data_IF_521555872888
#
_entry.id   IF_521555872888
#
_cell.length_a   1.000
_cell.length_b   1.000
_cell.length_c   1.000
_cell.angle_alpha   90.00
_cell.angle_beta   90.00
_cell.angle_gamma   90.00
#
_symmetry.space_group_name_H-M   'P 1'
#
loop_
_entity.id
_entity.type
_entity.pdbx_description
1 polymer ?
#
# COMPACT_ATOMS: atom_id res chain seq x y z
N UNK A 1 -32.36 9.39 16.36
CA UNK A 1 -31.26 8.66 17.04
C UNK A 1 -30.08 9.69 17.26
N UNK A 2 -29.74 9.92 18.09
CA UNK A 2 -28.33 11.12 17.92
C UNK A 2 -27.40 10.16 17.98
N UNK A 3 -26.53 10.16 16.69
CA UNK A 3 -25.45 9.32 16.50
C UNK A 3 -24.05 10.43 17.26
N UNK A 4 -23.90 9.93 18.22
CA UNK A 4 -22.36 10.45 18.47
C UNK A 4 -21.89 11.18 17.66
N UNK A 5 -20.77 12.37 17.68
CA UNK A 5 -20.05 13.01 16.97
C UNK A 5 -18.86 11.98 16.98
N UNK A 6 -18.53 11.88 17.96
CA UNK A 6 -17.59 10.60 18.43
C UNK A 6 -17.51 9.37 17.55
N UNK A 7 -18.46 8.83 17.44
CA UNK A 7 -18.96 7.98 16.55
C UNK A 7 -18.53 8.20 15.32
N UNK A 8 -19.22 9.46 14.70
CA UNK A 8 -19.03 9.84 13.32
C UNK A 8 -17.17 9.77 12.92
N UNK A 9 -16.34 10.28 13.87
CA UNK A 9 -15.08 10.18 13.54
C UNK A 9 -15.06 8.59 13.71
N UNK A 10 -14.85 8.03 14.13
CA UNK A 10 -14.78 6.26 13.77
C UNK A 10 -15.20 5.52 12.53
N UNK A 11 -16.74 6.25 12.27
CA UNK A 11 -17.21 5.28 11.29
C UNK A 11 -16.14 5.75 9.84
N UNK A 12 -15.39 6.84 10.03
CA UNK A 12 -14.51 7.29 8.59
C UNK A 12 -13.46 6.67 8.40
N UNK A 13 -13.36 5.56 9.78
CA UNK A 13 -11.41 5.08 10.05
C UNK A 13 -11.88 3.86 9.34
N UNK A 14 -12.94 2.82 9.47
CA UNK A 14 -13.31 1.79 8.88
C UNK A 14 -13.76 2.02 7.30
N UNK A 15 -12.79 1.83 6.75
CA UNK A 15 -13.03 1.52 4.73
C UNK A 15 -14.29 0.57 4.88
N UNK A 16 -15.26 0.59 5.76
CA UNK A 16 -16.49 -0.61 5.79
C UNK A 16 -17.38 0.18 4.79
N UNK A 17 -17.31 -0.79 3.28
CA UNK A 17 -18.31 -0.35 2.37
C UNK A 17 -19.60 -1.54 2.57
N UNK A 18 -20.49 -1.04 2.50
CA UNK A 18 -21.39 -2.21 2.37
C UNK A 18 -21.29 -2.52 1.06
N UNK A 19 -21.74 -4.20 0.87
CA UNK A 19 -21.32 -5.18 -0.16
C UNK A 19 -21.87 -4.28 -1.32
N UNK A 20 -22.47 -3.40 -1.72
CA UNK A 20 -22.98 -3.17 -2.71
C UNK A 20 -22.70 -1.39 -3.20
N UNK A 21 -22.05 -1.04 -1.78
CA UNK A 21 -20.88 0.18 -2.16
C UNK A 21 -19.34 0.34 -2.37
N UNK A 22 -18.72 -1.04 -2.68
CA UNK A 22 -17.61 -1.52 -2.92
C UNK A 22 -17.52 -0.80 -4.61
N UNK A 23 -16.44 0.01 -4.27
CA UNK A 23 -16.07 0.91 -6.09
C UNK A 23 -14.90 0.26 -6.30
N UNK A 24 -14.85 -0.44 -7.70
CA UNK A 24 -13.44 -0.70 -7.74
C UNK A 24 -12.20 0.05 -8.28
N UNK A 25 -10.95 -0.49 -7.56
CA UNK A 25 -9.58 0.84 -7.31
C UNK A 25 -9.54 0.96 -8.39
N UNK A 26 -9.49 0.56 -9.62
CA UNK A 26 -9.27 0.96 -10.74
C UNK A 26 -9.74 2.03 -11.38
N UNK A 27 -11.39 2.16 -11.69
CA UNK A 27 -12.08 2.58 -12.09
C UNK A 27 -13.02 3.82 -11.31
N UNK A 28 -13.16 3.53 -9.83
CA UNK A 28 -13.68 4.09 -9.10
C UNK A 28 -15.47 4.30 -8.87
N UNK A 29 -16.19 3.09 -9.76
CA UNK A 29 -17.30 3.28 -10.19
C UNK A 29 -17.63 1.89 -9.45
N UNK A 30 -19.13 1.46 -9.26
CA UNK A 30 -19.87 0.11 -8.75
C UNK A 30 -20.46 -0.07 -10.04
N UNK A 31 -19.82 -0.42 -11.22
CA UNK A 31 -20.50 -1.18 -12.46
C UNK A 31 -21.41 -2.47 -11.54
N UNK A 32 -22.75 -2.70 -11.85
CA UNK A 32 -23.17 -3.74 -11.51
C UNK A 32 -23.18 -5.02 -12.73
N UNK A 33 -22.95 -4.77 -13.71
CA UNK A 33 -22.98 -5.27 -15.13
C UNK A 33 -21.93 -6.88 -14.97
N UNK A 34 -20.75 -6.26 -14.15
CA UNK A 34 -19.06 -6.83 -14.22
C UNK A 34 -19.05 -7.30 -13.35
N UNK A 35 -18.50 -8.82 -13.58
CA UNK A 35 -18.17 -9.28 -12.05
C UNK A 35 -16.96 -8.61 -11.14
N UNK A 36 -17.52 -8.63 -10.10
CA UNK A 36 -16.27 -7.87 -9.20
C UNK A 36 -15.89 -8.99 -8.27
N UNK A 37 -14.34 -8.95 -8.06
CA UNK A 37 -13.56 -9.77 -7.12
C UNK A 37 -12.78 -9.30 -6.06
N UNK A 38 -12.84 -9.62 -5.30
CA UNK A 38 -12.26 -9.33 -3.99
C UNK A 38 -10.72 -10.05 -3.82
N UNK A 39 -9.71 -9.13 -3.93
CA UNK A 39 -8.19 -9.43 -3.12
C UNK A 39 -8.60 -10.09 -1.87
N UNK A 40 -7.91 -11.54 -1.88
CA UNK A 40 -7.82 -12.04 -0.51
C UNK A 40 -7.06 -11.61 0.46
N UNK A 41 -5.81 -10.88 0.47
CA UNK A 41 -4.57 -10.09 0.88
C UNK A 41 -5.29 -8.74 1.38
N UNK A 42 -6.22 -7.89 0.64
CA UNK A 42 -6.16 -6.49 1.42
C UNK A 42 -7.60 -5.95 1.00
N UNK A 43 -8.51 -7.18 0.81
CA UNK A 43 -9.93 -6.96 0.26
C UNK A 43 -10.76 -5.52 -0.73
N UNK A 44 -9.39 -5.27 -1.10
CA UNK A 44 -9.87 -4.55 -2.39
C UNK A 44 -10.63 -4.79 -3.47
N UNK A 45 -11.56 -4.29 -3.66
CA UNK A 45 -12.72 -4.77 -4.99
C UNK A 45 -11.84 -4.48 -6.33
N UNK A 46 -12.11 -5.08 -7.13
CA UNK A 46 -11.25 -4.98 -8.50
C UNK A 46 -12.63 -5.41 -9.19
N UNK A 47 -12.87 -4.73 -10.82
CA UNK A 47 -13.63 -5.40 -11.93
C UNK A 47 -12.55 -6.63 -12.76
N UNK A 48 -13.18 -7.68 -13.39
CA UNK A 48 -12.86 -8.49 -13.86
C UNK A 48 -11.63 -8.10 -15.16
N UNK A 49 -12.65 -6.93 -15.41
CA UNK A 49 -11.74 -6.04 -17.12
C UNK A 49 -10.94 -5.80 -16.55
N UNK A 50 -11.10 -4.59 -15.45
CA UNK A 50 -9.84 -3.79 -14.93
C UNK A 50 -8.58 -4.10 -14.45
N UNK A 51 -8.53 -5.63 -14.03
CA UNK A 51 -7.37 -6.10 -14.02
C UNK A 51 -7.09 -7.43 -15.09
N UNK A 52 -7.53 -6.96 -16.20
CA UNK A 52 -7.91 -8.13 -17.87
C UNK A 52 -7.86 -9.08 -17.39
N UNK A 53 -8.91 -10.43 -16.89
CA UNK A 53 -8.56 -11.46 -16.44
C UNK A 53 -9.89 -11.81 -17.92
N UNK A 54 -8.97 -12.73 -18.28
CA UNK A 54 -9.98 -13.60 -19.19
C UNK A 54 -11.43 -14.21 -18.71
N UNK A 55 -10.92 -15.08 -17.84
CA UNK A 55 -12.14 -16.02 -17.31
C UNK A 55 -11.31 -14.92 -15.76
N UNK A 56 -13.04 -15.68 -14.76
CA UNK A 56 -13.01 -15.49 -13.45
C UNK A 56 -12.18 -16.92 -13.22
N UNK A 57 -10.89 -16.26 -11.90
CA UNK A 57 -10.06 -17.45 -11.55
C UNK A 57 -11.35 -18.30 -10.95
N UNK A 58 -10.93 -19.83 -10.85
CA UNK A 58 -11.61 -20.89 -10.19
C UNK A 58 -10.64 -20.41 -8.20
N UNK A 59 -11.69 -20.23 -7.50
CA UNK A 59 -10.19 -20.32 -6.18
C UNK A 59 -10.21 -18.76 -5.66
N UNK A 60 -8.60 -18.96 -5.57
CA UNK A 60 -8.50 -17.60 -4.29
C UNK A 60 -7.81 -16.53 -5.39
N UNK A 61 -8.14 -15.41 -5.59
CA UNK A 61 -7.41 -14.38 -6.44
C UNK A 61 -7.04 -13.34 -5.55
N UNK A 62 -6.14 -12.67 -5.97
CA UNK A 62 -4.74 -11.62 -5.06
C UNK A 62 -4.18 -10.81 -6.11
N UNK A 63 -4.97 -9.37 -6.16
CA UNK A 63 -4.82 -8.29 -6.64
C UNK A 63 -2.67 -8.95 -7.02
N UNK A 64 -2.40 -7.87 -8.22
CA UNK A 64 -1.58 -7.77 -9.23
C UNK A 64 -0.11 -7.10 -7.49
N UNK A 65 -0.95 -5.96 -6.73
CA UNK A 65 -0.15 -5.38 -5.83
C UNK A 65 0.05 -6.40 -4.38
N UNK A 66 -0.59 -7.18 -4.23
CA UNK A 66 -0.44 -7.99 -3.24
C UNK A 66 0.20 -9.20 -3.67
N UNK A 67 0.25 -9.71 -4.90
CA UNK A 67 1.07 -10.53 -5.31
C UNK A 67 2.47 -10.12 -5.53
N UNK A 68 2.69 -9.23 -5.54
CA UNK A 68 4.47 -8.67 -5.62
C UNK A 68 5.17 -8.29 -4.46
N UNK A 69 6.12 -8.39 -4.03
CA UNK A 69 7.29 -7.86 -3.32
C UNK A 69 7.22 -5.65 -3.51
N UNK A 70 6.41 -5.24 -2.88
CA UNK A 70 6.24 -3.39 -3.07
C UNK A 70 7.77 -3.27 -2.97
N UNK A 71 8.67 -3.62 -2.19
CA UNK A 71 10.54 -3.16 -2.69
C UNK A 71 11.13 -3.71 -3.63
N UNK A 72 10.87 -4.68 -3.84
CA UNK A 72 11.43 -5.57 -4.87
C UNK A 72 11.15 -6.57 -5.81
N UNK A 73 9.60 -5.85 -6.27
CA UNK A 73 9.04 -6.35 -7.68
C UNK A 73 9.22 -8.03 -8.05
N UNK A 74 9.54 -8.77 -6.60
CA UNK A 74 9.42 -10.37 -7.49
C UNK A 74 8.14 -11.09 -7.06
N UNK A 75 7.83 -11.36 -7.85
CA UNK A 75 6.33 -12.04 -8.23
C UNK A 75 6.01 -13.22 -7.12
N UNK A 76 7.00 -14.03 -6.95
CA UNK A 76 7.36 -15.36 -6.24
C UNK A 76 7.60 -15.27 -4.74
N UNK A 77 7.17 -15.50 -3.70
CA UNK A 77 7.49 -15.74 -2.56
C UNK A 77 8.05 -16.38 -2.45
N UNK A 78 9.26 -16.56 -1.35
CA UNK A 78 10.14 -17.62 -1.04
C UNK A 78 9.39 -18.54 -0.34
N UNK A 79 9.83 -19.96 0.25
CA UNK A 79 8.98 -20.86 0.55
C UNK A 79 8.10 -20.11 1.94
N UNK A 80 9.17 -19.60 2.52
CA UNK A 80 7.72 -18.83 3.75
C UNK A 80 6.72 -17.51 3.70
N UNK A 81 6.80 -17.49 2.40
CA UNK A 81 5.31 -16.69 1.80
C UNK A 81 5.41 -15.59 1.99
N UNK A 82 4.65 -14.85 1.34
CA UNK A 82 4.62 -13.39 1.86
C UNK A 82 4.53 -12.95 3.19
N UNK A 83 5.06 -11.61 3.43
CA UNK A 83 4.79 -10.88 5.29
C UNK A 83 4.36 -9.28 4.19
N UNK A 84 2.96 -9.46 5.28
CA UNK A 84 2.15 -8.60 5.48
C UNK A 84 2.58 -7.13 6.66
N UNK A 85 2.99 -5.98 6.03
CA UNK A 85 3.57 -4.90 6.70
C UNK A 85 2.36 -4.42 7.09
N UNK A 86 1.93 -4.33 8.46
CA UNK A 86 0.39 -4.26 9.14
C UNK A 86 1.30 -2.12 9.91
N UNK A 87 -0.14 -1.66 10.34
CA UNK A 87 0.20 -0.77 10.74
C UNK A 87 -1.37 -0.30 11.69
N UNK A 88 -1.25 -0.07 12.85
CA UNK A 88 -2.07 0.35 13.78
C UNK A 88 -2.53 2.20 13.32
N UNK A 89 -3.71 2.22 13.04
CA UNK A 89 -4.46 3.45 12.88
C UNK A 89 -6.03 3.57 13.78
N UNK A 90 -5.71 4.08 14.95
CA UNK A 90 -7.15 4.26 15.86
C UNK A 90 -7.83 3.13 16.16
N UNK A 91 -6.57 2.10 16.53
CA UNK A 91 -7.37 0.76 16.76
C UNK A 91 -7.60 -0.30 15.41
N UNK A 92 -7.44 0.12 14.19
CA UNK A 92 -7.65 -0.54 12.98
C UNK A 92 -6.22 -1.16 12.17
N UNK A 93 -6.20 -1.88 12.28
CA UNK A 93 -4.84 -2.88 11.38
C UNK A 93 -5.01 -2.55 9.78
N UNK A 94 -4.49 -1.90 9.75
CA UNK A 94 -4.12 -1.61 7.93
C UNK A 94 -3.10 -2.04 7.01
N UNK A 95 -3.26 -2.82 5.72
CA UNK A 95 -2.35 -3.26 5.27
C UNK A 95 -1.44 -1.92 4.73
N UNK A 96 -0.04 -2.02 4.78
CA UNK A 96 0.59 -1.12 4.30
C UNK A 96 1.04 -1.75 3.00
N UNK A 97 1.66 -2.43 3.23
CA UNK A 97 2.31 -3.12 1.93
C UNK A 97 2.66 -4.47 2.22
N UNK A 98 3.19 -5.11 1.13
CA UNK A 98 3.39 -7.07 0.93
C UNK A 98 5.24 -6.97 1.19
N UNK A 99 5.59 -7.43 1.73
CA UNK A 99 7.10 -7.58 1.31
C UNK A 99 7.36 -9.29 1.17
N UNK A 100 7.96 -9.74 0.32
CA UNK A 100 9.42 -11.16 0.94
C UNK A 100 10.04 -10.88 1.99
N UNK A 101 10.56 -12.21 2.50
CA UNK A 101 10.82 -12.12 4.16
C UNK A 101 12.30 -11.60 4.08
N UNK A 102 12.73 -11.25 2.94
CA UNK A 102 14.40 -10.25 2.66
C UNK A 102 14.26 -8.58 3.08
N UNK A 103 13.30 -8.39 2.09
CA UNK A 103 12.87 -6.97 2.67
C UNK A 103 11.80 -6.75 3.81
N UNK A 104 10.97 -8.26 3.84
CA UNK A 104 10.66 -7.10 5.20
C UNK A 104 11.31 -7.43 6.68
N UNK A 105 12.24 -7.89 6.43
CA UNK A 105 13.54 -8.21 7.52
C UNK A 105 14.13 -6.88 7.56
N UNK A 106 14.50 -5.80 6.12
CA UNK A 106 15.03 -4.72 6.39
C UNK A 106 13.70 -3.58 6.61
N UNK A 107 12.71 -3.77 6.06
CA UNK A 107 11.37 -2.92 6.53
C UNK A 107 11.37 -2.56 8.35
N UNK A 108 11.10 -3.84 8.79
CA UNK A 108 11.48 -3.94 10.36
C UNK A 108 12.33 -3.52 11.10
N UNK A 109 13.56 -3.76 10.36
CA UNK A 109 14.52 -2.84 10.71
C UNK A 109 14.77 -1.51 10.72
N UNK A 110 13.88 -0.96 10.17
CA UNK A 110 14.06 0.58 9.55
C UNK A 110 14.92 1.22 8.44
N UNK A 111 14.95 0.17 7.84
CA UNK A 111 15.86 0.44 6.78
C UNK A 111 15.32 0.71 5.54
N UNK A 112 13.95 1.72 5.31
CA UNK A 112 13.08 1.90 4.28
C UNK A 112 12.82 3.64 4.46
N UNK A 113 12.64 3.99 3.29
CA UNK A 113 12.31 5.40 2.83
C UNK A 113 10.84 5.59 3.55
N UNK A 114 11.01 6.57 4.07
CA UNK A 114 9.40 6.72 5.34
C UNK A 114 8.65 7.51 4.06
N UNK A 115 9.09 8.18 2.64
CA UNK A 115 8.04 8.38 1.70
C UNK A 115 7.44 7.60 1.22
N UNK A 116 8.40 6.32 0.20
CA UNK A 116 7.93 5.88 -0.39
C UNK A 116 7.23 4.58 0.04
N UNK A 117 7.48 3.94 1.75
CA UNK A 117 8.01 3.17 2.17
C UNK A 117 8.50 1.58 1.78
N UNK A 118 9.59 1.94 0.57
CA UNK A 118 10.30 0.69 0.40
C UNK A 118 11.59 0.91 0.87
N UNK A 119 12.33 -0.27 0.83
CA UNK A 119 13.63 -0.49 1.82
C UNK A 119 14.70 0.35 0.88
N UNK A 120 15.61 1.01 1.33
CA UNK A 120 16.24 1.82 0.74
C UNK A 120 17.51 1.20 -0.29
N UNK A 121 17.81 0.39 0.09
CA UNK A 121 18.20 -0.63 -1.30
C UNK A 121 17.69 -1.74 -2.24
N UNK A 122 17.11 -1.58 -3.26
CA UNK A 122 16.45 -2.52 -4.38
C UNK A 122 17.64 -2.09 -5.75
N UNK A 123 18.21 -2.83 -6.48
CA UNK A 123 18.81 -2.65 -7.80
C UNK A 123 18.34 -2.58 -8.66
N UNK A 124 16.69 -3.11 -8.24
CA UNK A 124 16.09 -3.05 -9.60
C UNK A 124 14.83 -1.76 -9.65
N UNK A 125 15.29 -1.01 -8.54
CA UNK A 125 14.31 0.13 -8.59
C UNK A 125 15.16 1.47 -7.83
N UNK A 126 16.18 1.55 -6.77
CA UNK A 126 16.38 2.51 -6.01
C UNK A 126 17.86 2.30 -5.83
N UNK A 127 18.52 3.34 -6.66
CA UNK A 127 20.04 2.85 -6.36
C UNK A 127 20.92 3.98 -5.31
N UNK A 128 20.27 5.11 -5.52
CA UNK A 128 21.12 6.06 -4.38
C UNK A 128 20.02 6.48 -3.54
N UNK A 129 20.57 6.92 -1.69
CA UNK A 129 19.93 7.56 -1.21
C UNK A 129 20.97 8.52 -0.32
N UNK A 130 20.02 9.63 0.01
CA UNK A 130 20.75 10.90 0.90
C UNK A 130 19.53 11.41 2.06
N UNK A 131 20.14 11.97 2.80
CA UNK A 131 19.45 12.41 4.04
C UNK A 131 18.47 13.45 3.83
N UNK A 132 17.46 13.41 4.66
CA UNK A 132 16.87 15.05 4.29
C UNK A 132 17.58 15.59 5.22
N UNK A 133 17.43 16.47 4.99
CA UNK A 133 17.84 18.27 6.14
C UNK A 133 17.21 18.66 7.24
N UNK A 134 15.78 18.40 7.06
CA UNK A 134 14.76 18.69 8.12
C UNK A 134 14.60 17.51 8.98
N UNK A 135 14.38 16.38 8.27
CA UNK A 135 13.84 15.26 9.59
C UNK A 135 15.10 14.63 9.40
N UNK A 136 15.91 14.72 8.88
CA UNK A 136 17.41 13.61 9.13
C UNK A 136 17.02 12.09 8.98
N UNK A 137 16.06 11.48 8.32
CA UNK A 137 15.76 10.30 7.92
C UNK A 137 16.72 9.86 6.54
N UNK A 138 16.90 8.66 6.07
CA UNK A 138 17.45 8.44 4.86
C UNK A 138 16.12 8.02 3.69
N UNK A 139 16.44 8.63 2.52
CA UNK A 139 15.32 9.07 1.67
C UNK A 139 16.16 8.61 0.49
N UNK A 140 14.85 7.83 -0.68
CA UNK A 140 15.61 7.49 -1.59
C UNK A 140 16.09 9.01 -2.35
N UNK A 141 16.84 9.36 -3.30
CA UNK A 141 17.57 10.63 -4.45
C UNK A 141 16.23 10.66 -5.16
N UNK A 142 15.01 10.01 -5.35
CA UNK A 142 13.42 10.08 -6.19
C UNK A 142 12.52 10.73 -5.13
N UNK A 143 12.82 10.04 -4.39
CA UNK A 143 11.90 10.90 -2.97
C UNK A 143 12.23 12.45 -2.41
N UNK A 144 13.00 12.92 -2.75
CA UNK A 144 13.79 14.41 -2.59
C UNK A 144 13.09 15.16 -3.30
N UNK A 145 12.99 16.90 -2.65
CA UNK A 145 12.74 17.62 -3.61
C UNK A 145 14.35 18.37 -3.59
N UNK A 146 15.06 18.36 -5.16
CA UNK A 146 16.33 18.59 -5.41
C UNK A 146 16.56 19.75 -4.82
N UNK A 147 15.70 21.06 -5.01
CA UNK A 147 16.11 22.15 -4.79
C UNK A 147 16.55 22.44 -3.68
N UNK A 148 16.10 22.20 -2.18
CA UNK A 148 15.52 22.25 -0.83
C UNK A 148 16.52 21.28 -0.06
N UNK A 149 17.05 19.79 -0.52
CA UNK A 149 17.23 18.31 -0.06
C UNK A 149 16.56 18.01 1.08
N UNK A 150 15.04 18.22 0.59
CA UNK A 150 13.94 17.93 1.84
C UNK A 150 13.47 17.01 1.41
N UNK A 151 13.13 15.88 1.92
CA UNK A 151 11.98 14.72 1.44
C UNK A 151 10.51 15.49 1.24
N UNK A 152 10.60 14.45 0.04
CA UNK A 152 9.05 15.35 -0.27
C UNK A 152 8.00 15.58 0.51
N UNK A 153 7.94 14.93 1.62
CA UNK A 153 6.80 15.01 3.30
C UNK A 153 7.12 16.27 4.02
N UNK A 154 8.90 16.67 4.25
CA UNK A 154 8.99 17.61 4.84
C UNK A 154 8.90 18.92 3.97
N UNK A 155 9.19 18.59 2.53
CA UNK A 155 8.56 19.76 1.57
C UNK A 155 6.95 20.20 1.56
N UNK A 156 6.09 19.45 2.20
CA UNK A 156 4.85 19.48 1.87
C UNK A 156 4.17 19.23 0.36
N UNK A 157 5.04 18.50 -0.84
CA UNK A 157 4.78 18.36 -1.93
C UNK A 157 4.15 17.05 -1.88
N UNK A 158 4.12 15.78 -0.77
CA UNK A 158 3.31 14.69 -0.64
C UNK A 158 3.02 14.46 0.91
N UNK A 159 1.55 13.93 1.36
CA UNK A 159 1.15 13.84 2.37
C UNK A 159 2.19 12.46 3.24
N UNK A 160 2.14 12.73 4.28
CA UNK A 160 2.59 11.73 5.02
C UNK A 160 1.96 10.05 5.18
N UNK A 161 2.43 9.23 4.58
CA UNK A 161 1.81 7.95 4.40
C UNK A 161 0.85 7.40 5.57
N UNK A 162 1.52 7.37 6.48
CA UNK A 162 1.35 6.90 7.93
C UNK A 162 1.55 7.61 9.29
#
# INVERSE_FOLDING_TARGET
MDVSLRLIGKIGLYDWSCYYCKKCVICNEDRSDIDMLLCETCDKPYHSDCVKLEEIPIGRWVCTSCGICASCLKQRPTSSGWRKEMTNIEGVDKLVQIHCAKCSKKFNNRQYCPVCLEVHWNPGKFRYCSTCIKCKMTIHEECMQQKTKMCMVCSGLVAKRF
#
